data_IF_013304727910
#
_entry.id   IF_013304727910
#
_cell.length_a   1.000
_cell.length_b   1.000
_cell.length_c   1.000
_cell.angle_alpha   90.00
_cell.angle_beta   90.00
_cell.angle_gamma   90.00
#
_symmetry.space_group_name_H-M   'P 1'
#
loop_
_entity.id
_entity.type
_entity.pdbx_description
1 polymer ?
#
# COMPACT_ATOMS: atom_id res chain seq x y z
N UNK A 1 -19.61 63.46 -17.28
CA UNK A 1 -18.66 62.80 -16.83
C UNK A 1 -19.52 61.47 -16.35
N UNK A 2 -20.20 60.41 -16.72
CA UNK A 2 -21.29 59.53 -16.22
C UNK A 2 -20.78 58.88 -14.72
N UNK A 3 -22.03 59.11 -13.51
CA UNK A 3 -21.61 58.47 -12.33
C UNK A 3 -21.87 56.65 -12.98
N UNK A 4 -20.67 55.75 -12.67
CA UNK A 4 -20.83 54.67 -12.45
C UNK A 4 -21.85 54.35 -11.58
N UNK A 5 -23.09 53.72 -11.60
CA UNK A 5 -24.15 53.48 -10.45
C UNK A 5 -23.89 51.90 -10.11
N UNK A 6 -23.23 51.92 -9.27
CA UNK A 6 -23.23 50.12 -8.62
C UNK A 6 -24.51 50.11 -8.04
N UNK A 7 -25.81 49.61 -9.10
CA UNK A 7 -26.96 49.27 -8.10
C UNK A 7 -26.62 48.21 -7.18
N UNK A 8 -27.20 48.01 -6.05
CA UNK A 8 -26.86 47.70 -4.95
C UNK A 8 -26.68 46.22 -4.73
N UNK A 9 -27.60 45.51 -5.48
CA UNK A 9 -28.22 44.06 -6.08
C UNK A 9 -26.75 43.59 -6.81
N UNK A 10 -26.23 44.37 -7.77
CA UNK A 10 -24.88 44.08 -7.83
C UNK A 10 -23.58 44.00 -7.15
N UNK A 11 -23.84 44.71 -5.98
CA UNK A 11 -22.54 44.43 -4.94
C UNK A 11 -23.05 43.62 -4.41
N UNK A 12 -24.07 43.10 -3.88
CA UNK A 12 -24.50 41.81 -2.93
C UNK A 12 -24.20 40.41 -3.94
N UNK A 13 -24.64 40.86 -5.28
CA UNK A 13 -24.17 39.29 -6.21
C UNK A 13 -22.73 38.89 -5.89
N UNK A 14 -21.67 40.22 -5.76
CA UNK A 14 -20.56 40.15 -6.31
C UNK A 14 -19.73 39.52 -5.23
N UNK A 15 -20.25 40.29 -3.60
CA UNK A 15 -20.23 39.77 -2.72
C UNK A 15 -20.28 38.33 -2.22
N UNK A 16 -21.41 37.61 -2.61
CA UNK A 16 -21.83 36.29 -2.67
C UNK A 16 -20.77 35.55 -3.27
N UNK A 17 -20.67 35.82 -4.71
CA UNK A 17 -19.85 35.33 -5.80
C UNK A 17 -18.56 35.51 -5.13
N UNK A 18 -17.80 36.31 -4.54
CA UNK A 18 -16.48 36.48 -3.73
C UNK A 18 -16.45 35.80 -3.01
N UNK A 19 -17.48 35.98 -1.92
CA UNK A 19 -17.65 34.86 -0.36
C UNK A 19 -17.57 32.69 -0.99
N UNK A 20 -18.02 32.74 -2.20
CA UNK A 20 -18.28 31.43 -2.42
C UNK A 20 -16.83 30.84 -3.47
N UNK A 21 -16.33 31.45 -3.90
CA UNK A 21 -14.95 31.35 -4.72
C UNK A 21 -13.68 31.47 -3.89
N UNK A 22 -13.64 32.35 -2.62
CA UNK A 22 -13.22 31.99 -0.91
C UNK A 22 -13.64 30.73 -0.41
N UNK A 23 -14.55 30.44 -0.38
CA UNK A 23 -15.16 29.33 0.16
C UNK A 23 -14.73 27.49 -0.54
N UNK A 24 -14.78 27.72 -1.90
CA UNK A 24 -14.41 26.53 -2.43
C UNK A 24 -12.96 26.31 -2.56
N UNK A 25 -12.17 27.46 -2.28
CA UNK A 25 -10.27 27.17 -2.27
C UNK A 25 -10.42 26.29 -1.30
N UNK A 26 -10.67 26.50 0.27
CA UNK A 26 -10.58 25.85 1.69
C UNK A 26 -11.16 24.20 1.50
N UNK A 27 -11.64 23.67 0.77
CA UNK A 27 -12.72 22.64 1.00
C UNK A 27 -12.06 21.24 0.53
N UNK A 28 -10.49 21.22 0.01
CA UNK A 28 -10.22 19.70 -0.37
C UNK A 28 -8.27 19.74 0.07
N UNK A 29 -8.63 19.75 1.56
CA UNK A 29 -7.37 18.81 1.68
C UNK A 29 -7.44 17.32 2.28
N UNK A 30 -6.67 16.93 1.02
CA UNK A 30 -6.40 15.18 1.16
C UNK A 30 -5.76 15.10 3.00
N UNK A 31 -6.72 14.87 3.75
CA UNK A 31 -5.29 14.26 4.97
C UNK A 31 -4.63 13.42 4.28
N UNK A 32 -2.81 13.60 4.48
CA UNK A 32 -2.02 12.39 3.85
C UNK A 32 -2.69 11.47 5.03
N UNK A 33 -2.76 9.98 4.33
CA UNK A 33 -2.66 8.81 5.16
C UNK A 33 -2.34 8.43 6.36
N UNK A 34 -2.83 7.89 7.26
CA UNK A 34 -1.39 8.23 8.87
C UNK A 34 -0.52 6.95 8.69
N UNK A 35 0.63 6.98 8.67
CA UNK A 35 1.41 5.90 8.57
C UNK A 35 0.94 5.06 9.43
N UNK A 36 0.46 3.81 8.87
CA UNK A 36 0.80 3.00 9.10
C UNK A 36 2.20 1.92 9.70
N UNK A 37 2.22 1.81 11.04
CA UNK A 37 3.47 0.84 11.19
C UNK A 37 3.23 -0.65 11.04
N UNK A 38 3.59 -1.18 9.72
CA UNK A 38 3.59 -2.73 9.43
C UNK A 38 4.76 -3.78 10.58
N UNK A 39 4.25 -4.74 11.13
CA UNK A 39 5.17 -5.24 11.86
C UNK A 39 5.24 -6.98 11.50
N UNK A 40 6.38 -7.50 11.19
CA UNK A 40 6.04 -8.93 10.82
C UNK A 40 6.81 -9.45 12.41
N UNK A 41 5.54 -10.49 12.48
CA UNK A 41 5.23 -11.06 13.51
C UNK A 41 5.90 -12.77 13.46
N UNK A 42 5.94 -13.07 12.21
CA UNK A 42 7.16 -14.36 11.73
C UNK A 42 8.05 -14.82 11.57
N UNK A 43 8.76 -15.63 11.94
CA UNK A 43 10.00 -16.25 12.24
C UNK A 43 10.40 -16.49 11.02
N UNK A 44 12.11 -16.50 10.57
CA UNK A 44 12.62 -16.85 8.90
C UNK A 44 12.13 -18.53 9.03
N UNK A 45 11.82 -18.78 7.70
CA UNK A 45 11.20 -20.33 7.13
C UNK A 45 11.73 -21.23 6.14
N UNK A 46 12.94 -21.85 7.05
CA UNK A 46 14.19 -22.63 5.72
C UNK A 46 14.17 -24.00 6.68
N UNK A 47 15.44 -24.70 5.76
CA UNK A 47 15.73 -26.18 6.79
C UNK A 47 15.99 -25.74 8.39
N UNK A 48 16.46 -24.81 9.01
CA UNK A 48 16.72 -24.64 10.38
C UNK A 48 15.87 -24.24 11.03
N UNK A 49 14.16 -24.03 10.29
CA UNK A 49 13.14 -23.90 10.99
C UNK A 49 12.85 -25.37 12.38
N UNK A 50 12.00 -24.66 13.22
CA UNK A 50 11.82 -26.02 14.48
C UNK A 50 10.27 -26.66 14.17
N UNK A 51 10.78 -27.37 14.18
CA UNK A 51 9.83 -28.84 13.93
C UNK A 51 9.44 -29.44 15.43
N UNK A 52 8.15 -29.72 15.51
CA UNK A 52 8.14 -31.49 16.68
C UNK A 52 8.79 -32.14 16.14
N UNK A 53 9.34 -33.49 16.91
CA UNK A 53 10.82 -34.33 16.57
C UNK A 53 10.35 -35.22 15.90
N UNK A 54 9.05 -36.20 16.08
CA UNK A 54 7.93 -36.42 14.97
C UNK A 54 7.58 -36.25 13.52
N UNK A 55 7.42 -34.89 13.48
CA UNK A 55 6.98 -33.94 12.45
C UNK A 55 7.91 -33.98 11.34
N UNK A 56 7.34 -33.64 10.42
CA UNK A 56 8.17 -33.64 9.14
C UNK A 56 8.41 -32.51 8.70
N UNK A 57 10.13 -32.13 8.72
CA UNK A 57 10.68 -30.96 9.23
C UNK A 57 10.66 -30.12 7.24
N UNK A 58 11.03 -29.26 7.28
CA UNK A 58 11.16 -28.17 6.19
C UNK A 58 12.16 -29.18 4.88
N UNK A 59 11.57 -29.35 3.83
CA UNK A 59 12.42 -29.44 2.95
C UNK A 59 12.28 -28.64 1.81
N UNK A 60 13.75 -28.22 1.02
CA UNK A 60 13.32 -27.81 -0.38
C UNK A 60 14.24 -28.18 -0.97
N UNK A 61 14.09 -28.58 -2.74
CA UNK A 61 14.27 -29.09 -3.27
C UNK A 61 14.34 -28.30 -4.58
N UNK A 62 15.83 -27.93 -4.88
CA UNK A 62 15.58 -27.14 -6.41
C UNK A 62 15.44 -27.51 -7.68
N UNK A 63 14.59 -27.13 -8.14
CA UNK A 63 13.68 -27.82 -9.44
C UNK A 63 14.60 -26.71 -10.69
N UNK A 64 15.13 -25.70 -10.74
CA UNK A 64 15.78 -24.89 -11.82
C UNK A 64 16.39 -24.24 -11.00
N UNK A 65 17.71 -23.71 -11.20
CA UNK A 65 18.36 -21.99 -10.26
C UNK A 65 19.14 -21.83 -11.55
N UNK A 66 18.73 -21.03 -12.43
CA UNK A 66 20.42 -20.47 -13.46
C UNK A 66 19.08 -19.40 -14.57
N UNK A 67 20.40 -19.00 -15.68
CA UNK A 67 19.83 -18.39 -16.75
C UNK A 67 19.26 -19.56 -17.49
N UNK A 68 18.33 -18.92 -18.32
CA UNK A 68 17.34 -20.26 -19.53
C UNK A 68 18.47 -19.70 -20.81
N UNK A 69 18.13 -21.07 -21.91
CA UNK A 69 18.59 -20.40 -23.22
C UNK A 69 17.57 -19.63 -23.51
N UNK A 70 16.70 -18.76 -23.27
CA UNK A 70 16.11 -17.36 -23.20
C UNK A 70 16.59 -16.66 -22.85
N UNK A 71 18.08 -16.31 -22.62
CA UNK A 71 18.99 -15.36 -21.92
C UNK A 71 18.13 -14.59 -20.32
N UNK A 72 17.21 -15.45 -19.73
CA UNK A 72 16.99 -14.91 -19.06
C UNK A 72 17.04 -15.43 -17.78
N UNK A 73 16.94 -15.10 -16.14
CA UNK A 73 17.24 -16.01 -14.83
C UNK A 73 15.95 -16.49 -14.33
N UNK A 74 16.07 -17.81 -14.34
CA UNK A 74 14.92 -18.57 -13.66
C UNK A 74 15.18 -19.90 -12.47
N UNK A 75 14.46 -19.33 -11.63
CA UNK A 75 14.18 -20.27 -10.41
C UNK A 75 13.20 -20.49 -9.54
N UNK A 76 13.31 -21.87 -9.54
CA UNK A 76 12.04 -22.98 -9.61
C UNK A 76 12.08 -23.90 -7.91
N UNK A 77 11.62 -24.02 -7.52
CA UNK A 77 11.68 -25.05 -6.07
C UNK A 77 10.53 -25.55 -5.55
N UNK A 78 10.58 -26.89 -5.40
CA UNK A 78 9.66 -27.83 -4.75
C UNK A 78 10.25 -27.59 -2.97
N UNK A 79 8.94 -27.41 -2.18
CA UNK A 79 8.65 -27.57 -0.96
C UNK A 79 8.01 -28.27 -0.03
N UNK A 80 8.30 -28.76 1.14
CA UNK A 80 7.25 -29.54 1.69
C UNK A 80 7.80 -29.44 3.15
N UNK A 81 6.67 -29.24 3.75
CA UNK A 81 6.97 -29.14 5.37
C UNK A 81 5.84 -29.76 6.16
N UNK A 82 5.49 -30.12 7.41
CA UNK A 82 4.28 -30.10 8.63
C UNK A 82 3.54 -28.93 8.40
N UNK A 83 2.54 -28.75 8.23
CA UNK A 83 1.89 -27.78 8.44
C UNK A 83 2.05 -26.94 9.92
N UNK A 84 2.35 -27.84 11.66
CA UNK A 84 2.65 -27.12 12.41
C UNK A 84 4.23 -26.58 12.40
N UNK A 85 4.60 -26.06 11.84
CA UNK A 85 6.36 -25.70 11.48
C UNK A 85 6.26 -24.36 11.52
N UNK A 86 7.29 -23.49 12.12
CA UNK A 86 7.28 -22.00 12.40
C UNK A 86 6.12 -21.57 12.96
N UNK A 87 6.41 -20.42 12.46
CA UNK A 87 4.67 -19.56 12.58
C UNK A 87 4.08 -19.90 11.65
N UNK A 88 2.94 -20.60 12.22
CA UNK A 88 1.64 -21.25 12.04
C UNK A 88 0.01 -21.14 12.15
N UNK A 89 -0.71 -21.29 11.59
CA UNK A 89 -2.25 -21.29 12.22
C UNK A 89 -3.04 -22.43 12.93
#
# INVERSE_FOLDING_TARGET
MPRLQLNFSHFFIFVCTVLFFLGSALTIRAEPAKSVRLVDLTHSFDQTTIYWPTSKSFRMEIIQRGKTEGGYWYEANNISAAEHGGTHM
#
